data_IF_408611865470
#
_entry.id   IF_408611865470
#
_cell.length_a   1.000
_cell.length_b   1.000
_cell.length_c   1.000
_cell.angle_alpha   90.00
_cell.angle_beta   90.00
_cell.angle_gamma   90.00
#
_symmetry.space_group_name_H-M   'P 1'
#
loop_
_entity.id
_entity.type
_entity.pdbx_description
1 polymer ?
#
# COMPACT_ATOMS: atom_id res chain seq x y z
N UNK A 1 -20.96 12.75 -2.46
CA UNK A 1 -19.88 13.80 -1.57
C UNK A 1 -18.58 12.35 -1.28
N UNK A 2 -18.52 11.32 -1.00
CA UNK A 2 -17.70 10.63 -0.70
C UNK A 2 -16.87 9.43 -2.32
N UNK A 3 -17.70 9.50 -3.08
CA UNK A 3 -17.54 8.79 -4.21
C UNK A 3 -15.88 10.21 -5.12
N UNK A 4 -16.52 11.56 -5.00
CA UNK A 4 -16.43 12.42 -5.80
C UNK A 4 -14.66 12.18 -4.88
N UNK A 5 -14.75 12.47 -4.04
CA UNK A 5 -13.60 12.63 -2.50
C UNK A 5 -12.47 10.98 -3.17
N UNK A 6 -13.04 9.99 -3.11
CA UNK A 6 -12.41 8.62 -3.94
C UNK A 6 -12.15 8.99 -5.00
N UNK A 7 -12.39 9.50 -6.18
CA UNK A 7 -12.08 9.88 -7.39
C UNK A 7 -11.05 10.63 -7.67
N UNK A 8 -10.97 11.69 -6.62
CA UNK A 8 -9.76 12.58 -6.44
C UNK A 8 -8.89 11.76 -5.90
N UNK A 9 -8.34 11.38 -4.97
CA UNK A 9 -7.58 10.59 -4.45
C UNK A 9 -7.02 9.59 -5.18
N UNK A 10 -7.69 9.12 -5.90
CA UNK A 10 -7.39 8.13 -7.33
C UNK A 10 -6.63 8.88 -8.64
N UNK A 11 -7.50 10.40 -8.85
CA UNK A 11 -6.42 11.15 -9.57
C UNK A 11 -5.48 11.62 -9.62
N UNK A 12 -5.57 11.95 -8.07
CA UNK A 12 -3.96 12.28 -7.00
C UNK A 12 -2.67 11.49 -7.56
N UNK A 13 -3.07 10.31 -6.86
CA UNK A 13 -2.04 9.06 -6.79
C UNK A 13 -1.38 8.93 -8.27
N UNK A 14 -2.52 9.10 -9.35
CA UNK A 14 -2.41 9.24 -10.54
C UNK A 14 -1.45 9.64 -11.08
N UNK A 15 -1.96 11.17 -11.07
CA UNK A 15 -0.61 12.14 -11.45
C UNK A 15 0.41 11.81 -10.22
N UNK A 16 0.68 11.73 -9.39
CA UNK A 16 1.57 11.93 -8.47
C UNK A 16 2.88 10.38 -9.01
N UNK A 17 2.31 9.67 -9.31
CA UNK A 17 2.89 8.15 -10.00
C UNK A 17 2.94 8.36 -11.49
N UNK A 18 2.68 9.31 -12.38
CA UNK A 18 3.04 9.51 -13.53
C UNK A 18 4.24 10.22 -13.54
N UNK A 19 4.38 10.99 -12.67
CA UNK A 19 5.03 12.40 -12.47
C UNK A 19 6.31 11.84 -11.68
N UNK A 20 6.36 10.49 -10.67
CA UNK A 20 7.57 9.69 -9.81
C UNK A 20 8.36 9.04 -11.13
N UNK A 21 7.39 8.14 -12.13
CA UNK A 21 7.92 7.28 -12.88
C UNK A 21 8.49 7.83 -14.17
N UNK A 22 8.55 8.87 -14.62
CA UNK A 22 8.94 9.62 -15.47
C UNK A 22 10.18 10.32 -15.19
N UNK A 23 9.97 11.33 -13.86
CA UNK A 23 11.31 11.16 -13.46
C UNK A 23 12.26 10.25 -13.19
N UNK A 24 11.93 8.81 -12.65
CA UNK A 24 13.02 8.35 -12.21
C UNK A 24 13.34 7.31 -13.75
N UNK A 25 12.87 7.78 -14.52
CA UNK A 25 12.71 7.16 -16.22
C UNK A 25 12.81 5.69 -16.17
N UNK A 26 11.60 5.28 -15.44
CA UNK A 26 11.00 4.03 -15.32
C UNK A 26 9.53 3.72 -16.42
N UNK A 27 9.92 2.36 -17.48
CA UNK A 27 9.43 2.16 -18.49
C UNK A 27 8.20 1.04 -18.53
N UNK A 28 8.17 1.32 -16.81
CA UNK A 28 7.29 0.01 -15.67
C UNK A 28 5.98 0.01 -17.15
N UNK A 29 5.20 -1.27 -16.95
CA UNK A 29 3.81 -1.14 -17.63
C UNK A 29 2.86 -0.91 -16.64
N UNK A 30 1.14 -0.93 -17.00
CA UNK A 30 0.34 -0.27 -16.72
C UNK A 30 0.29 0.21 -15.57
N UNK A 31 -0.40 1.16 -14.93
CA UNK A 31 -0.49 1.26 -13.27
C UNK A 31 -1.18 0.15 -12.29
N UNK A 32 -1.26 -1.09 -12.82
CA UNK A 32 -1.67 -2.24 -12.16
C UNK A 32 -1.16 -3.63 -12.56
N UNK A 33 -0.20 -3.60 -13.80
CA UNK A 33 0.57 -4.95 -14.19
C UNK A 33 1.73 -5.01 -12.86
N UNK A 34 1.02 -6.22 -12.15
CA UNK A 34 2.73 -7.05 -11.54
C UNK A 34 3.45 -7.23 -12.16
N UNK A 35 4.18 -5.76 -12.10
CA UNK A 35 5.31 -6.36 -12.87
C UNK A 35 6.72 -7.10 -12.04
N UNK A 36 6.64 -8.23 -11.60
CA UNK A 36 7.26 -9.03 -11.13
C UNK A 36 8.54 -9.29 -11.73
N UNK A 37 10.21 -8.62 -11.40
CA UNK A 37 11.49 -8.24 -11.34
C UNK A 37 11.98 -10.12 -11.82
N UNK A 38 11.10 -10.74 -11.34
CA UNK A 38 11.52 -12.24 -11.17
C UNK A 38 10.31 -13.34 -10.95
N UNK A 39 10.85 -14.44 -10.89
CA UNK A 39 9.62 -15.29 -10.24
C UNK A 39 10.12 -15.31 -8.77
N UNK A 40 10.98 -15.70 -8.19
CA UNK A 40 11.26 -15.59 -6.68
C UNK A 40 10.52 -14.14 -6.16
N UNK A 41 10.47 -13.12 -6.72
CA UNK A 41 9.69 -11.89 -6.36
C UNK A 41 8.29 -12.32 -6.48
N UNK A 42 7.82 -12.93 -7.36
CA UNK A 42 6.23 -13.57 -7.49
C UNK A 42 5.92 -14.12 -6.87
N UNK A 43 6.49 -15.52 -6.45
CA UNK A 43 6.50 -16.42 -5.02
C UNK A 43 6.73 -15.49 -3.56
N UNK A 44 7.08 -14.74 -3.61
CA UNK A 44 7.63 -14.36 -2.18
C UNK A 44 6.54 -13.35 -2.21
N UNK A 45 5.97 -12.45 -2.84
CA UNK A 45 5.07 -11.28 -2.71
C UNK A 45 3.55 -12.31 -2.21
N UNK A 46 3.44 -13.46 -3.38
CA UNK A 46 2.37 -14.64 -2.45
C UNK A 46 2.51 -14.94 -1.08
N UNK A 47 3.95 -15.77 -0.90
CA UNK A 47 3.54 -15.80 0.51
C UNK A 47 3.52 -14.89 1.57
N UNK A 48 4.27 -13.81 1.25
CA UNK A 48 4.14 -12.33 2.47
C UNK A 48 2.55 -12.13 2.78
N UNK A 49 1.97 -12.08 1.47
CA UNK A 49 0.11 -12.12 1.21
C UNK A 49 -0.60 -13.02 2.28
N UNK A 50 -0.64 -14.59 2.13
CA UNK A 50 -0.56 -15.21 2.56
C UNK A 50 -0.45 -15.17 4.12
N UNK A 51 0.57 -15.02 4.54
CA UNK A 51 1.06 -14.75 5.98
C UNK A 51 0.79 -13.85 6.46
N UNK A 52 0.12 -12.72 5.86
CA UNK A 52 -0.49 -11.82 6.47
C UNK A 52 -2.48 -11.80 6.60
N UNK A 53 -2.91 -12.12 5.01
CA UNK A 53 -4.01 -12.30 4.89
C UNK A 53 -4.98 -13.30 6.43
N UNK A 54 -4.14 -14.32 6.47
CA UNK A 54 -4.81 -15.64 7.07
C UNK A 54 -4.98 -14.95 8.72
N UNK A 55 -3.80 -14.49 9.09
CA UNK A 55 -3.79 -14.31 10.62
C UNK A 55 -4.48 -12.82 10.52
N UNK A 56 -4.53 -12.42 9.75
CA UNK A 56 -5.46 -10.63 9.52
C UNK A 56 -7.18 -10.95 9.61
N UNK A 57 -7.61 -12.25 8.85
CA UNK A 57 -9.40 -12.51 9.37
C UNK A 57 -9.61 -12.89 10.37
N UNK A 58 -8.31 -13.70 10.69
CA UNK A 58 -8.46 -14.34 12.01
C UNK A 58 -9.06 -13.24 13.11
N UNK A 59 -7.89 -12.26 13.16
CA UNK A 59 -8.06 -10.81 13.92
C UNK A 59 -9.39 -10.38 13.93
N UNK A 60 -9.44 -10.26 12.55
CA UNK A 60 -10.87 -9.27 12.24
C UNK A 60 -12.46 -10.05 12.68
N UNK A 61 -12.63 -10.71 12.66
CA UNK A 61 -13.93 -11.40 12.94
C UNK A 61 -13.96 -11.20 14.50
N UNK A 62 -13.44 -11.93 14.96
CA UNK A 62 -13.64 -11.51 16.58
C UNK A 62 -13.50 -9.55 16.99
N UNK A 63 -12.49 -8.71 16.38
CA UNK A 63 -12.48 -7.45 16.42
C UNK A 63 -13.89 -6.56 16.13
N UNK A 64 -14.74 -7.35 15.08
CA UNK A 64 -15.85 -6.48 14.38
C UNK A 64 -16.83 -6.73 15.25
N UNK A 65 -16.80 -7.88 15.91
CA UNK A 65 -18.31 -8.89 16.29
C UNK A 65 -17.92 -8.31 18.00
N UNK A 66 -17.01 -8.03 18.11
CA UNK A 66 -16.88 -7.61 20.12
C UNK A 66 -16.72 -6.10 20.12
N UNK A 67 -16.47 -5.39 19.00
CA UNK A 67 -16.39 -3.76 18.96
C UNK A 67 -14.30 -3.84 19.46
N UNK A 68 -13.76 -4.30 19.88
CA UNK A 68 -12.53 -4.36 20.34
C UNK A 68 -11.79 -3.97 19.19
N UNK A 69 -11.83 -3.62 17.95
CA UNK A 69 -11.10 -2.42 16.79
C UNK A 69 -11.27 -1.39 17.68
N UNK A 70 -12.04 -0.84 17.87
CA UNK A 70 -12.15 0.48 18.47
C UNK A 70 -11.50 1.21 20.08
N UNK A 71 -11.74 -0.45 20.72
CA UNK A 71 -10.74 -0.39 21.90
C UNK A 71 -9.70 -0.55 21.94
N UNK A 72 -8.77 -1.33 21.34
CA UNK A 72 -7.60 -1.81 20.83
C UNK A 72 -6.56 -0.50 20.91
N UNK A 73 -5.16 -0.58 21.05
CA UNK A 73 -4.09 0.33 21.07
C UNK A 73 -4.34 0.78 19.45
N UNK A 74 -3.73 1.83 19.35
CA UNK A 74 -4.15 2.11 17.74
C UNK A 74 -3.42 1.70 16.63
N UNK A 75 -2.19 1.20 17.03
CA UNK A 75 -1.30 -0.36 16.70
C UNK A 75 -2.19 -1.25 16.43
N UNK A 76 -2.51 -1.70 17.19
CA UNK A 76 -3.19 -2.94 16.57
C UNK A 76 -4.49 -2.82 15.67
N UNK A 77 -5.13 -1.57 15.62
CA UNK A 77 -6.25 -0.92 14.66
C UNK A 77 -6.36 -1.71 13.46
N UNK A 78 -7.39 -1.90 12.93
CA UNK A 78 -7.57 -2.85 11.46
C UNK A 78 -6.84 -1.63 10.10
N UNK A 79 -6.65 -0.39 10.45
CA UNK A 79 -6.25 0.55 9.61
C UNK A 79 -4.86 0.54 9.56
N UNK A 80 -4.20 0.35 11.16
CA UNK A 80 -2.73 0.95 11.16
C UNK A 80 -1.93 -0.54 10.52
N UNK A 81 -2.61 -1.89 10.84
CA UNK A 81 -2.36 -3.45 10.47
C UNK A 81 -2.18 -3.20 8.94
N UNK A 82 -3.38 -2.94 8.38
CA UNK A 82 -3.36 -2.37 7.09
C UNK A 82 -2.66 -1.63 6.35
N UNK A 83 -1.87 -0.19 6.78
CA UNK A 83 -0.99 0.78 6.78
C UNK A 83 0.45 0.28 6.51
N UNK A 84 0.70 -0.56 7.56
CA UNK A 84 2.25 -1.29 8.48
C UNK A 84 2.17 -2.64 6.93
N UNK A 85 0.87 -3.37 6.74
CA UNK A 85 1.51 -4.40 5.39
C UNK A 85 1.47 -3.55 3.94
N UNK A 86 0.92 -2.62 4.21
CA UNK A 86 0.95 -1.99 2.66
C UNK A 86 2.53 -1.33 2.66
N UNK A 87 2.87 -1.14 3.75
CA UNK A 87 3.86 -0.08 3.77
C UNK A 87 5.22 -1.82 3.95
N UNK A 88 5.64 -2.89 4.26
CA UNK A 88 5.97 -3.76 4.11
C UNK A 88 6.06 -4.21 2.44
N UNK A 89 4.94 -4.29 2.17
CA UNK A 89 4.72 -5.04 0.45
C UNK A 89 5.45 -4.00 -0.36
N UNK A 90 5.18 -2.66 -0.22
CA UNK A 90 6.20 -1.67 -0.57
C UNK A 90 7.67 -1.47 -0.95
N UNK A 91 8.20 -1.60 0.90
CA UNK A 91 9.38 -1.99 0.60
C UNK A 91 10.15 -3.07 0.21
N UNK A 92 9.71 -4.29 0.13
CA UNK A 92 9.58 -5.72 -0.35
C UNK A 92 9.81 -5.41 -1.50
N UNK A 93 9.04 -4.90 -2.14
CA UNK A 93 9.11 -4.49 -4.11
C UNK A 93 10.16 -3.55 -4.67
N UNK A 94 10.24 -2.17 -3.49
CA UNK A 94 11.27 -1.59 -4.02
C UNK A 94 12.75 -2.35 -3.29
N UNK A 95 13.07 -3.13 -2.44
CA UNK A 95 13.98 -4.02 -2.31
C UNK A 95 14.11 -5.02 -3.48
N UNK A 96 13.41 -5.75 -3.92
CA UNK A 96 13.35 -6.76 -4.90
C UNK A 96 14.03 -5.55 -6.41
N UNK A 97 13.53 -4.67 -6.58
CA UNK A 97 13.66 -3.77 -7.46
C UNK A 97 15.03 -3.14 -7.50
N UNK A 98 15.58 -2.50 -6.63
CA UNK A 98 16.89 -2.07 -6.71
C UNK A 98 17.65 -3.40 -6.60
N UNK A 99 17.66 -4.43 -6.14
CA UNK A 99 18.53 -5.66 -6.50
C UNK A 99 18.64 -6.32 -7.90
N UNK A 100 17.33 -6.62 -8.37
CA UNK A 100 17.64 -7.61 -9.47
C UNK A 100 16.71 -6.77 -10.53
N UNK A 101 16.34 -5.44 -10.91
CA UNK A 101 15.41 -4.73 -11.95
C UNK A 101 16.91 -4.34 -12.68
N UNK A 102 16.51 -4.15 -14.66
CA UNK A 102 17.15 -3.80 -15.14
C UNK A 102 17.35 -2.20 -15.18
N UNK A 103 16.64 -1.39 -13.99
CA UNK A 103 16.66 -0.27 -14.25
C UNK A 103 16.71 0.64 -12.70
N UNK A 104 18.31 0.71 -12.12
CA UNK A 104 18.35 1.29 -11.20
C UNK A 104 17.78 2.28 -10.00
N UNK A 105 16.62 2.90 -10.92
CA UNK A 105 15.99 3.92 -10.20
C UNK A 105 14.83 3.40 -10.06
N UNK A 106 14.40 2.01 -10.66
CA UNK A 106 12.83 1.47 -10.14
C UNK A 106 12.64 1.85 -9.09
N UNK A 107 13.33 1.38 -8.04
CA UNK A 107 13.08 1.49 -6.72
C UNK A 107 12.87 3.05 -6.17
N UNK A 108 13.00 3.93 -6.47
CA UNK A 108 12.92 5.24 -6.20
C UNK A 108 11.17 5.80 -6.38
N UNK A 109 10.66 5.27 -7.46
CA UNK A 109 8.94 5.45 -8.00
C UNK A 109 8.28 4.62 -7.47
N UNK A 110 9.02 3.20 -7.14
CA UNK A 110 7.87 2.24 -5.99
C UNK A 110 8.13 2.65 -4.45
N UNK A 111 9.06 3.79 -3.95
CA UNK A 111 9.31 4.24 -2.53
C UNK A 111 8.33 5.11 -2.76
N UNK A 112 8.54 6.00 -3.62
CA UNK A 112 7.43 7.44 -3.63
C UNK A 112 6.48 7.64 -3.97
N UNK A 113 5.45 6.29 -4.90
CA UNK A 113 4.55 6.38 -5.09
C UNK A 113 3.64 5.42 -3.67
N UNK A 114 4.28 4.60 -3.21
CA UNK A 114 3.77 4.00 -1.81
C UNK A 114 3.98 4.69 -0.26
N UNK A 115 4.82 5.61 -0.37
CA UNK A 115 5.24 7.01 0.58
C UNK A 115 4.07 8.18 0.14
N UNK A 116 3.40 8.30 -0.84
CA UNK A 116 2.27 9.18 -1.17
C UNK A 116 1.23 8.35 -0.61
N UNK A 117 0.79 7.23 -1.08
CA UNK A 117 -0.40 6.52 -0.89
C UNK A 117 -0.62 6.41 0.43
N UNK A 118 0.31 5.98 1.31
CA UNK A 118 0.61 6.01 2.72
C UNK A 118 0.07 7.43 3.66
N UNK A 119 0.98 8.32 2.76
CA UNK A 119 0.65 10.03 3.33
C UNK A 119 -1.01 10.26 3.31
N UNK A 120 -1.51 9.89 2.05
CA UNK A 120 -3.03 10.05 1.41
C UNK A 120 -3.38 9.03 2.81
N UNK A 121 -3.46 8.21 2.59
CA UNK A 121 -4.30 7.14 3.73
C UNK A 121 -4.26 7.97 4.99
N UNK A 122 -3.34 8.28 5.61
CA UNK A 122 -3.26 8.97 6.95
C UNK A 122 -3.40 10.10 7.19
N UNK A 123 -3.42 10.86 5.77
CA UNK A 123 -4.56 11.94 6.08
C UNK A 123 -5.97 11.76 5.95
N UNK A 124 -6.47 11.41 5.52
CA UNK A 124 -7.95 10.86 5.45
C UNK A 124 -8.69 9.88 6.35
N UNK A 125 -7.63 9.26 7.11
CA UNK A 125 -8.15 8.61 8.64
C UNK A 125 -7.72 9.68 9.57
N UNK A 126 -6.54 10.83 9.44
CA UNK A 126 -6.92 11.69 11.01
C UNK A 126 -7.72 12.84 10.00
N UNK A 127 -8.44 13.13 9.13
CA UNK A 127 -9.18 14.19 8.68
C UNK A 127 -10.78 13.94 9.37
N UNK A 128 -10.59 12.38 10.16
CA UNK A 128 -12.28 12.63 9.85
C UNK A 128 -12.98 12.48 9.04
N UNK A 129 -12.96 12.26 7.94
CA UNK A 129 -13.48 12.44 6.46
C UNK A 129 -14.78 11.61 6.42
N UNK A 130 -14.55 10.51 7.16
CA UNK A 130 -15.81 9.46 7.00
C UNK A 130 -16.56 9.22 8.37
N UNK A 131 -16.24 9.81 9.14
CA UNK A 131 -16.82 9.72 10.78
C UNK A 131 -16.19 8.81 11.55
N UNK A 132 -15.31 8.49 11.03
CA UNK A 132 -14.26 7.68 11.79
C UNK A 132 -13.11 8.18 13.08
N UNK A 133 -13.89 8.48 13.90
CA UNK A 133 -12.98 9.56 14.65
C UNK A 133 -13.98 9.85 15.86
#
# INVERSE_FOLDING_TARGET
MIALFILGMLLASAAFTYVIKRWAGVKKGKWFTWDYVNDRHRKLDKWIRITFIVPYLIYLVPAIMTGWNERAPWYLQTWALLVAFFGVLTLFQAFMEKKYSDNPRAYLATLGDGAFIIALLLIVIRSGFFGYL
#
